data_IF_768117799983
#
_entry.id   IF_768117799983
#
_cell.length_a   1.000
_cell.length_b   1.000
_cell.length_c   1.000
_cell.angle_alpha   90.00
_cell.angle_beta   90.00
_cell.angle_gamma   90.00
#
_symmetry.space_group_name_H-M   'P 1'
#
loop_
_entity.id
_entity.type
_entity.pdbx_description
1 polymer ?
#
# COMPACT_ATOMS: atom_id res chain seq x y z
N UNK A 1 -12.38 -31.96 13.51
CA UNK A 1 -12.82 -30.24 14.07
C UNK A 1 -13.99 -29.76 13.63
N UNK A 2 -14.48 -29.44 13.73
CA UNK A 2 -16.50 -28.73 13.29
C UNK A 2 -15.51 -27.60 12.65
N UNK A 3 -16.14 -27.50 11.06
CA UNK A 3 -15.65 -26.09 10.59
C UNK A 3 -15.91 -25.16 11.26
N UNK A 4 -14.93 -23.86 11.41
CA UNK A 4 -15.86 -23.07 12.08
C UNK A 4 -15.70 -21.68 11.21
N UNK A 5 -16.56 -21.58 10.77
CA UNK A 5 -17.41 -20.14 9.98
C UNK A 5 -16.86 -19.21 10.39
N UNK A 6 -16.48 -18.14 9.59
CA UNK A 6 -15.66 -17.06 10.03
C UNK A 6 -16.27 -15.74 10.00
N UNK A 7 -16.57 -14.71 10.70
CA UNK A 7 -17.09 -13.34 10.42
C UNK A 7 -15.63 -12.94 9.51
N UNK A 8 -16.34 -12.43 8.19
CA UNK A 8 -15.49 -11.86 7.27
C UNK A 8 -14.04 -10.97 8.17
N UNK A 9 -14.50 -9.96 9.00
CA UNK A 9 -13.24 -9.20 9.69
C UNK A 9 -12.43 -10.33 10.26
N UNK A 10 -13.01 -10.88 10.79
CA UNK A 10 -11.96 -12.03 11.89
C UNK A 10 -10.83 -12.63 11.04
N UNK A 11 -11.49 -13.26 9.89
CA UNK A 11 -10.99 -14.40 8.59
C UNK A 11 -10.36 -13.07 8.06
N UNK A 12 -10.19 -11.86 8.23
CA UNK A 12 -9.10 -11.08 7.17
C UNK A 12 -8.00 -10.50 8.60
N UNK A 13 -8.92 -10.43 9.53
CA UNK A 13 -7.77 -10.57 10.54
C UNK A 13 -6.34 -11.58 11.02
N UNK A 14 -7.09 -12.81 10.91
CA UNK A 14 -6.82 -14.30 10.62
C UNK A 14 -5.47 -14.26 9.73
N UNK A 15 -5.97 -13.94 8.40
CA UNK A 15 -5.15 -14.15 7.23
C UNK A 15 -3.85 -13.06 7.64
N UNK A 16 -4.23 -11.72 8.10
CA UNK A 16 -3.13 -10.85 8.42
C UNK A 16 -2.31 -11.40 9.41
N UNK A 17 -2.65 -11.97 10.47
CA UNK A 17 -1.91 -12.81 11.58
C UNK A 17 -0.90 -13.44 11.25
N UNK A 18 -1.63 -14.21 10.33
CA UNK A 18 -0.37 -15.56 10.03
C UNK A 18 0.53 -15.11 9.18
N UNK A 19 -0.29 -14.30 8.18
CA UNK A 19 1.14 -13.95 7.61
C UNK A 19 2.39 -12.75 8.01
N UNK A 20 1.95 -12.34 9.44
CA UNK A 20 3.31 -11.76 10.31
C UNK A 20 3.71 -12.77 10.91
N UNK A 21 3.04 -14.00 11.25
CA UNK A 21 3.57 -14.96 12.04
C UNK A 21 4.76 -15.85 11.29
N UNK A 22 4.58 -15.48 10.13
CA UNK A 22 5.34 -16.41 9.16
C UNK A 22 6.58 -15.45 8.49
N UNK A 23 6.29 -14.06 8.14
CA UNK A 23 7.28 -13.18 8.92
C UNK A 23 8.34 -13.04 10.04
N UNK A 24 7.83 -13.42 10.56
CA UNK A 24 8.67 -12.87 12.18
C UNK A 24 9.45 -14.68 12.96
N UNK A 25 9.03 -15.56 11.75
CA UNK A 25 9.73 -16.94 12.36
C UNK A 25 11.11 -16.95 11.09
N UNK A 26 12.16 -16.80 12.66
CA UNK A 26 13.23 -16.73 11.83
C UNK A 26 14.10 -18.56 11.40
N UNK A 27 13.26 -19.41 11.48
CA UNK A 27 13.57 -20.68 10.77
C UNK A 27 13.10 -20.23 9.27
N UNK A 28 12.03 -19.61 9.14
CA UNK A 28 11.70 -18.76 7.83
C UNK A 28 12.80 -17.54 6.73
N UNK A 29 13.51 -17.49 7.80
CA UNK A 29 14.53 -16.04 7.48
C UNK A 29 15.80 -16.53 6.88
N UNK A 30 16.25 -17.67 7.58
CA UNK A 30 17.29 -18.65 7.11
C UNK A 30 17.27 -19.36 5.87
N UNK A 31 16.17 -19.15 5.18
CA UNK A 31 16.03 -19.63 3.66
C UNK A 31 16.15 -18.61 2.90
N UNK A 32 17.18 -17.76 3.13
CA UNK A 32 17.72 -16.50 1.87
C UNK A 32 16.55 -15.61 1.86
N UNK A 33 16.10 -15.16 2.73
CA UNK A 33 14.51 -14.67 2.64
C UNK A 33 14.55 -13.51 2.97
N UNK A 34 16.11 -12.65 4.03
CA UNK A 34 16.10 -11.33 4.36
C UNK A 34 15.65 -10.45 3.95
N UNK A 35 15.66 -9.42 4.29
CA UNK A 35 15.73 -7.80 3.86
C UNK A 35 16.71 -7.89 2.89
N UNK A 36 16.00 -6.90 2.12
CA UNK A 36 17.08 -6.42 0.48
C UNK A 36 17.21 -4.60 1.15
N UNK A 37 18.37 -4.54 0.63
CA UNK A 37 19.10 -3.15 0.70
C UNK A 37 18.63 -2.22 -0.75
N UNK A 38 17.84 -1.66 -1.24
CA UNK A 38 17.68 -0.98 -2.22
C UNK A 38 17.66 0.59 -2.46
N UNK A 39 18.34 1.13 -3.58
CA UNK A 39 17.96 2.30 -3.64
C UNK A 39 17.40 2.85 -3.20
N UNK A 40 16.71 4.69 -3.35
CA UNK A 40 15.55 5.06 -3.44
C UNK A 40 14.44 4.22 -4.55
N UNK A 41 15.06 4.41 -6.24
CA UNK A 41 14.17 4.35 -7.17
C UNK A 41 13.56 3.00 -7.23
N UNK A 42 14.31 1.63 -6.93
CA UNK A 42 14.18 0.37 -6.64
C UNK A 42 13.46 -0.18 -5.61
N UNK A 43 13.50 0.48 -4.24
CA UNK A 43 12.81 0.48 -3.51
C UNK A 43 10.94 1.31 -3.64
N UNK A 44 10.67 1.75 -4.66
CA UNK A 44 9.60 2.32 -5.11
C UNK A 44 8.46 1.57 -4.66
N UNK A 45 7.15 1.36 -4.09
CA UNK A 45 6.51 0.35 -3.98
C UNK A 45 6.79 -0.90 -2.94
N UNK A 46 7.77 -0.94 -2.38
CA UNK A 46 8.37 -1.85 -1.55
C UNK A 46 8.17 -1.38 -0.08
N UNK A 47 7.94 -2.37 0.90
CA UNK A 47 7.90 -2.06 2.12
C UNK A 47 9.13 -1.75 3.04
N UNK A 48 9.31 -0.90 4.11
CA UNK A 48 10.19 -0.87 4.64
C UNK A 48 10.38 -1.54 6.11
N UNK A 49 11.67 -2.55 6.37
CA UNK A 49 12.01 -2.81 7.59
C UNK A 49 12.19 -2.21 8.41
N UNK A 50 11.77 -1.77 9.84
CA UNK A 50 12.22 -1.05 10.44
C UNK A 50 12.01 0.58 10.41
N UNK A 51 12.15 1.49 11.32
CA UNK A 51 11.88 2.62 11.11
C UNK A 51 13.01 3.28 10.30
N UNK A 52 12.86 4.58 9.14
CA UNK A 52 13.74 5.23 8.86
C UNK A 52 14.57 6.25 9.18
N UNK A 53 15.07 6.77 9.88
CA UNK A 53 15.73 8.17 10.38
C UNK A 53 16.37 9.39 9.38
N UNK A 54 15.51 10.06 9.70
CA UNK A 54 16.56 11.71 8.65
C UNK A 54 17.96 11.26 9.20
N UNK A 55 18.69 11.35 8.52
CA UNK A 55 20.59 11.47 8.25
C UNK A 55 20.48 12.37 8.07
N UNK A 56 20.18 13.69 7.60
CA UNK A 56 20.08 15.06 7.32
C UNK A 56 19.05 15.92 8.05
N UNK A 57 19.14 17.08 8.69
CA UNK A 57 18.21 18.00 8.49
C UNK A 57 17.16 18.65 7.19
N UNK A 58 16.06 18.93 7.34
CA UNK A 58 15.37 19.17 6.03
C UNK A 58 14.75 20.59 6.26
N UNK A 59 15.19 21.74 5.73
CA UNK A 59 16.36 22.26 5.26
C UNK A 59 17.64 21.76 6.17
N UNK A 60 19.25 21.69 5.25
CA UNK A 60 19.87 21.57 6.32
C UNK A 60 20.71 22.41 6.90
N UNK A 61 20.11 23.88 6.63
CA UNK A 61 20.86 25.49 6.84
C UNK A 61 19.39 26.04 7.01
N UNK A 62 19.93 27.65 7.77
CA UNK A 62 18.75 28.38 7.98
C UNK A 62 18.69 29.08 6.62
N UNK A 63 17.63 28.96 5.85
CA UNK A 63 17.48 29.59 4.41
C UNK A 63 16.83 30.71 4.28
N UNK A 64 16.85 31.31 3.05
CA UNK A 64 16.52 32.55 2.73
C UNK A 64 14.76 32.03 1.94
N UNK A 65 13.83 32.21 2.52
CA UNK A 65 12.23 31.94 2.03
C UNK A 65 12.14 32.68 0.80
N UNK A 66 12.66 33.63 0.48
CA UNK A 66 12.24 34.96 -0.78
C UNK A 66 13.30 34.93 -0.81
N UNK A 67 13.42 36.41 -2.33
CA UNK A 67 14.52 36.46 -2.88
C UNK A 67 14.34 38.24 -2.39
N UNK A 68 16.13 38.22 -2.19
CA UNK A 68 15.99 40.09 -1.52
C UNK A 68 17.15 39.93 -0.71
N UNK A 69 16.78 40.60 0.26
CA UNK A 69 18.01 40.63 1.05
C UNK A 69 18.41 40.05 2.30
N UNK A 70 19.63 39.90 3.11
CA UNK A 70 19.18 39.26 4.76
C UNK A 70 19.70 40.91 5.06
N UNK A 71 19.06 41.15 6.36
CA UNK A 71 19.43 42.45 6.62
C UNK A 71 19.77 42.12 8.45
N UNK A 72 20.21 42.58 8.58
CA UNK A 72 20.84 42.51 10.56
C UNK A 72 20.54 43.95 11.35
N UNK A 73 19.89 44.45 12.21
CA UNK A 73 19.48 45.38 13.28
C UNK A 73 18.20 46.71 11.91
N UNK A 74 17.88 47.77 12.18
CA UNK A 74 17.40 48.81 11.41
C UNK A 74 17.67 49.23 9.97
N UNK A 75 16.94 49.64 9.45
CA UNK A 75 18.15 50.40 7.95
C UNK A 75 18.00 52.15 8.00
N UNK A 76 18.53 52.67 7.29
CA UNK A 76 18.64 52.05 6.40
C UNK A 76 19.77 50.85 6.15
N UNK A 77 20.23 50.48 5.37
CA UNK A 77 21.80 49.49 5.12
C UNK A 77 22.90 49.51 4.46
N UNK A 78 23.78 49.36 4.46
CA UNK A 78 24.92 49.09 4.10
C UNK A 78 25.15 47.77 2.95
N UNK A 79 25.42 47.77 1.57
CA UNK A 79 25.30 46.60 0.88
C UNK A 79 26.34 45.74 0.96
N UNK A 80 26.14 44.72 1.18
CA UNK A 80 27.47 43.78 0.93
C UNK A 80 27.26 42.57 -0.20
N UNK A 81 28.54 42.08 -0.30
CA UNK A 81 28.33 40.75 -1.12
C UNK A 81 27.25 39.92 -1.88
N UNK A 82 26.86 39.29 -2.66
CA UNK A 82 25.58 38.81 -2.82
C UNK A 82 25.87 37.45 -2.07
N UNK A 83 24.89 36.86 -1.85
CA UNK A 83 24.50 35.30 -1.68
C UNK A 83 23.54 34.71 -2.32
N UNK A 84 24.05 33.54 -3.45
CA UNK A 84 23.47 32.68 -3.96
C UNK A 84 23.02 31.51 -3.62
N UNK A 85 22.17 30.45 -3.57
CA UNK A 85 21.94 29.54 -3.82
C UNK A 85 22.46 28.57 -4.30
N UNK A 86 23.18 27.48 -3.40
CA UNK A 86 24.50 26.22 -3.53
C UNK A 86 25.36 27.34 -2.99
N UNK A 87 25.43 28.09 -2.43
CA UNK A 87 26.80 28.98 -1.82
C UNK A 87 26.81 28.05 -0.59
N UNK A 88 28.49 27.80 0.11
CA UNK A 88 28.98 27.32 1.38
C UNK A 88 28.18 28.18 2.46
N UNK A 89 27.44 28.06 3.37
CA UNK A 89 26.91 28.81 4.36
C UNK A 89 28.69 29.30 5.32
N UNK A 90 28.21 30.62 5.35
CA UNK A 90 29.52 31.62 6.13
C UNK A 90 29.35 31.62 7.71
N UNK A 91 30.46 31.45 8.56
CA UNK A 91 30.16 31.87 9.34
C UNK A 91 30.17 33.38 9.88
N UNK A 92 30.86 34.56 9.21
CA UNK A 92 30.71 35.34 9.26
C UNK A 92 29.81 35.85 9.55
N UNK A 93 29.36 36.71 10.20
CA UNK A 93 28.46 37.30 11.29
C UNK A 93 28.00 38.53 10.54
N UNK A 94 26.67 38.54 10.16
CA UNK A 94 25.98 39.64 9.54
C UNK A 94 25.70 40.88 10.74
N UNK A 95 26.31 41.97 10.51
CA UNK A 95 26.80 43.02 11.43
C UNK A 95 25.00 43.97 11.49
N UNK A 96 24.32 44.48 12.04
CA UNK A 96 23.71 45.74 12.48
C UNK A 96 24.06 46.53 11.62
N UNK A 97 22.97 47.39 11.17
CA UNK A 97 23.19 48.53 9.55
C UNK A 97 23.64 48.11 8.66
N UNK A 98 23.94 45.81 8.23
CA UNK A 98 24.25 46.01 7.35
C UNK A 98 23.31 44.94 6.49
N UNK A 99 23.51 44.86 4.72
CA UNK A 99 22.67 43.39 3.94
C UNK A 99 23.19 43.35 3.17
N UNK A 100 22.56 41.84 2.80
CA UNK A 100 23.35 41.07 1.61
C UNK A 100 22.61 40.63 0.25
N UNK A 101 22.27 40.75 -0.67
CA UNK A 101 21.52 40.72 -1.79
C UNK A 101 21.78 38.86 -1.45
N UNK A 102 20.26 38.57 -1.31
CA UNK A 102 20.14 37.13 -1.32
C UNK A 102 19.02 36.24 -2.02
N UNK A 103 19.52 35.21 -2.69
CA UNK A 103 18.11 34.54 -3.33
C UNK A 103 17.45 33.28 -2.88
N UNK A 104 16.44 33.02 -3.36
CA UNK A 104 15.46 31.94 -2.65
C UNK A 104 16.74 30.51 -2.40
N UNK A 105 16.37 29.99 -1.22
CA UNK A 105 17.27 29.10 -0.97
C UNK A 105 18.78 28.89 -0.49
N UNK A 106 19.22 30.27 -0.47
CA UNK A 106 20.68 30.35 0.10
C UNK A 106 21.15 30.10 1.68
N UNK A 107 21.89 30.38 1.88
CA UNK A 107 22.24 30.09 3.22
C UNK A 107 21.90 31.37 4.02
N UNK A 108 21.25 31.76 4.72
CA UNK A 108 21.40 33.31 5.28
C UNK A 108 22.08 33.24 6.48
N UNK A 109 23.02 34.16 6.65
CA UNK A 109 23.98 34.43 7.67
C UNK A 109 23.65 34.86 8.69
N UNK A 110 24.92 33.96 10.09
CA UNK A 110 23.85 34.45 11.50
C UNK A 110 24.32 35.73 11.51
N UNK A 111 23.36 36.64 12.58
CA UNK A 111 22.80 37.70 12.87
C UNK A 111 22.18 38.33 11.75
N UNK A 112 21.33 37.13 10.96
CA UNK A 112 20.23 38.18 9.68
C UNK A 112 18.98 38.12 11.00
N UNK A 113 18.35 39.06 11.42
CA UNK A 113 16.88 39.40 11.98
C UNK A 113 15.68 38.99 10.69
N UNK A 114 15.79 38.97 9.31
CA UNK A 114 15.29 39.29 8.32
C UNK A 114 15.50 39.12 7.16
N UNK A 115 15.01 38.57 6.16
CA UNK A 115 14.94 38.47 4.60
C UNK A 115 14.21 39.57 4.13
N UNK A 116 14.58 40.43 3.55
CA UNK A 116 13.46 41.83 2.85
C UNK A 116 13.38 41.05 1.72
N UNK A 117 12.16 41.42 1.12
CA UNK A 117 11.54 40.83 0.33
C UNK A 117 12.20 41.91 -0.97
N UNK A 118 12.63 41.64 -2.38
CA UNK A 118 12.81 43.18 -3.34
C UNK A 118 11.81 43.48 -3.86
N UNK A 119 10.73 43.35 -3.91
CA UNK A 119 9.60 44.27 -3.70
C UNK A 119 9.46 45.35 -2.75
N UNK A 120 9.98 44.74 -1.54
CA UNK A 120 9.83 45.56 -0.49
C UNK A 120 10.78 46.41 -0.05
N UNK A 121 11.89 46.39 -0.18
CA UNK A 121 12.95 47.73 -0.42
C UNK A 121 13.36 48.07 -1.86
N UNK A 122 14.41 48.98 -2.07
CA UNK A 122 15.21 50.12 -2.89
C UNK A 122 16.81 50.26 -2.60
N UNK A 123 17.52 50.25 -3.54
CA UNK A 123 18.79 50.83 -3.20
C UNK A 123 18.71 52.15 -3.46
N UNK A 124 18.96 53.40 -2.34
CA UNK A 124 18.41 54.67 -2.69
C UNK A 124 19.72 55.33 -3.49
N UNK A 125 19.75 56.73 -4.29
CA UNK A 125 20.57 57.26 -4.57
C UNK A 125 22.38 57.74 -4.21
N UNK A 126 22.36 56.77 -2.70
CA UNK A 126 23.50 57.26 -1.97
C UNK A 126 24.07 55.90 -1.68
N UNK A 127 23.56 54.61 -2.31
CA UNK A 127 24.07 53.51 -2.43
C UNK A 127 23.76 52.73 -0.97
N UNK A 128 22.47 53.09 -0.27
CA UNK A 128 22.49 52.32 1.05
C UNK A 128 20.62 51.38 0.58
N UNK A 129 20.35 50.43 1.12
CA UNK A 129 18.65 49.37 0.98
C UNK A 129 18.21 50.63 1.86
N UNK A 130 16.77 50.70 1.52
CA UNK A 130 15.95 51.32 2.38
C UNK A 130 14.43 50.43 2.31
N UNK A 131 14.34 50.26 2.94
CA UNK A 131 12.67 49.32 3.54
C UNK A 131 11.93 50.44 2.94
N UNK A 132 10.52 50.30 1.95
CA UNK A 132 9.63 51.02 1.91
C UNK A 132 8.63 50.33 2.29
N UNK A 133 7.95 49.25 2.06
CA UNK A 133 7.34 48.48 2.66
C UNK A 133 7.47 47.48 4.02
N UNK A 134 6.63 47.74 5.28
CA UNK A 134 7.12 47.23 6.46
C UNK A 134 6.01 45.91 6.54
N UNK A 135 6.72 44.97 6.71
CA UNK A 135 6.56 43.32 6.86
C UNK A 135 7.06 42.61 8.51
N UNK A 136 6.58 42.90 9.44
CA UNK A 136 7.28 41.28 10.52
C UNK A 136 7.39 40.14 10.34
N UNK A 137 6.90 39.71 8.87
CA UNK A 137 7.76 38.11 8.73
C UNK A 137 9.34 38.43 8.32
N UNK A 138 9.82 37.01 8.80
CA UNK A 138 10.82 37.43 8.88
C UNK A 138 11.59 37.00 7.59
N UNK A 139 10.63 35.48 6.51
CA UNK A 139 11.31 35.22 5.47
C UNK A 139 12.18 34.42 5.80
N UNK A 140 12.46 33.73 6.33
CA UNK A 140 14.25 33.18 6.62
C UNK A 140 13.35 31.68 7.63
N UNK A 141 13.45 30.21 6.37
CA UNK A 141 13.43 29.18 6.78
C UNK A 141 14.19 28.27 7.25
N UNK A 142 13.81 28.32 8.60
CA UNK A 142 14.70 27.58 10.20
C UNK A 142 15.47 26.11 9.27
N UNK A 143 16.76 26.02 9.76
CA UNK A 143 17.34 24.24 9.52
C UNK A 143 16.30 23.45 10.59
N UNK A 144 15.86 22.44 9.91
CA UNK A 144 14.92 21.35 10.11
C UNK A 144 13.57 21.85 10.05
N UNK A 145 13.14 22.86 9.60
CA UNK A 145 11.71 23.14 9.76
C UNK A 145 10.68 22.15 9.56
N UNK A 146 11.27 21.25 8.09
CA UNK A 146 9.92 20.37 8.08
C UNK A 146 10.73 18.63 8.46
N UNK A 147 12.40 18.28 8.51
CA UNK A 147 12.61 17.45 9.33
C UNK A 147 13.94 17.81 9.90
N UNK A 148 13.54 17.44 11.13
CA UNK A 148 14.81 17.32 12.33
C UNK A 148 16.07 16.38 12.01
N UNK A 149 17.30 16.65 12.17
CA UNK A 149 18.26 15.44 12.05
C UNK A 149 18.07 14.20 13.35
N UNK A 150 17.56 13.03 12.27
CA UNK A 150 17.39 11.99 13.33
C UNK A 150 16.22 11.41 13.68
N UNK A 151 15.11 12.40 13.35
CA UNK A 151 13.86 12.14 13.34
C UNK A 151 13.49 11.04 12.29
N UNK A 152 12.56 9.87 12.82
CA UNK A 152 11.36 9.26 12.59
C UNK A 152 11.39 9.91 11.10
N UNK A 153 11.76 9.16 9.76
CA UNK A 153 10.83 9.73 9.00
C UNK A 153 9.53 9.04 8.62
N UNK A 154 9.66 7.48 8.82
CA UNK A 154 8.99 6.68 8.25
C UNK A 154 8.67 5.13 9.31
N UNK A 155 7.89 5.03 9.87
CA UNK A 155 7.77 3.54 10.60
C UNK A 155 8.09 2.06 9.65
N UNK A 156 9.13 0.97 9.90
CA UNK A 156 8.63 -0.28 9.34
C UNK A 156 6.82 -0.45 9.19
N UNK A 157 6.92 -1.23 7.99
CA UNK A 157 5.81 -1.53 7.47
C UNK A 157 5.10 -0.34 6.48
N UNK A 158 5.94 0.66 6.00
CA UNK A 158 5.44 1.71 5.45
C UNK A 158 6.06 1.28 4.18
N UNK A 159 4.60 1.48 2.95
CA UNK A 159 5.61 1.39 2.01
C UNK A 159 5.83 2.49 1.07
N UNK A 160 6.97 2.77 0.50
CA UNK A 160 7.88 3.70 0.12
C UNK A 160 7.27 4.34 -1.53
N UNK A 161 6.45 5.51 -1.21
CA UNK A 161 5.68 5.61 -2.53
C UNK A 161 6.95 7.08 -3.09
N UNK A 162 6.72 7.74 -3.99
CA UNK A 162 7.64 8.58 -4.62
C UNK A 162 7.26 9.37 -4.08
N UNK A 163 6.44 10.30 -3.44
CA UNK A 163 6.76 11.31 -2.24
C UNK A 163 7.25 10.98 -0.77
N UNK A 164 7.42 10.23 -0.31
CA UNK A 164 7.99 9.32 0.70
C UNK A 164 9.54 9.23 0.43
N UNK A 165 9.71 9.13 -0.93
CA UNK A 165 11.47 8.51 -1.48
C UNK A 165 11.68 9.69 -1.58
N UNK A 166 11.18 11.20 -1.95
CA UNK A 166 11.94 12.40 -2.24
C UNK A 166 12.36 12.94 -0.80
N UNK A 167 11.03 12.59 0.18
CA UNK A 167 11.64 13.10 1.18
C UNK A 167 12.84 12.68 1.69
N UNK A 168 12.97 11.59 1.47
CA UNK A 168 13.93 10.61 1.81
C UNK A 168 15.12 11.09 1.70
N UNK A 169 15.34 11.06 0.10
CA UNK A 169 16.42 12.13 -0.37
C UNK A 169 16.95 13.09 -0.45
N UNK A 170 15.78 14.25 0.40
CA UNK A 170 15.99 15.50 0.61
C UNK A 170 16.47 15.36 2.04
N UNK A 171 16.45 14.45 2.52
CA UNK A 171 16.87 13.73 4.46
C UNK A 171 18.43 13.42 4.20
N UNK A 172 18.68 13.04 3.10
CA UNK A 172 20.05 12.61 2.41
C UNK A 172 20.10 10.97 2.34
N UNK A 173 19.03 10.40 2.25
CA UNK A 173 19.12 9.03 1.94
C UNK A 173 19.04 8.35 0.52
N UNK A 174 20.18 7.64 0.81
CA UNK A 174 20.70 6.92 -1.09
C UNK A 174 19.68 5.34 -0.99
N UNK A 175 19.35 4.53 -0.01
CA UNK A 175 19.54 3.32 -0.02
C UNK A 175 18.65 2.84 1.34
N UNK A 176 17.62 1.74 1.08
CA UNK A 176 16.69 1.56 1.94
C UNK A 176 16.91 0.22 2.48
N UNK A 177 16.57 -0.62 3.91
CA UNK A 177 16.20 -1.54 3.94
C UNK A 177 14.73 -2.26 3.86
N UNK A 178 14.26 -3.30 2.56
CA UNK A 178 13.04 -3.58 2.25
C UNK A 178 12.26 -5.12 2.65
N UNK A 179 11.12 -5.48 2.79
CA UNK A 179 10.70 -6.71 2.76
C UNK A 179 10.81 -7.77 1.43
N UNK A 180 11.80 -8.29 1.90
CA UNK A 180 11.35 -9.55 0.13
C UNK A 180 9.83 -9.60 -0.15
N UNK A 181 9.48 -9.52 -1.45
CA UNK A 181 8.50 -9.62 -2.11
C UNK A 181 8.47 -11.43 -1.62
N UNK A 182 7.02 -11.48 -1.32
CA UNK A 182 6.56 -13.23 -0.56
C UNK A 182 6.12 -13.43 -2.50
N UNK A 183 7.04 -15.01 -2.40
CA UNK A 183 7.00 -15.50 -3.55
C UNK A 183 5.78 -16.09 -3.92
N UNK A 184 5.13 -16.23 -4.74
CA UNK A 184 3.73 -16.87 -5.47
C UNK A 184 3.60 -18.16 -6.26
N UNK A 185 2.80 -19.04 -6.24
CA UNK A 185 2.24 -20.08 -7.12
C UNK A 185 0.61 -19.53 -7.38
N UNK A 186 0.17 -19.65 -8.41
CA UNK A 186 -0.77 -19.78 -9.04
C UNK A 186 -1.26 -21.02 -9.47
N UNK A 187 -2.13 -22.16 -9.14
CA UNK A 187 -2.76 -23.09 -9.38
C UNK A 187 -4.35 -23.20 -9.97
N UNK A 188 -4.24 -23.03 -10.72
CA UNK A 188 -5.75 -22.94 -11.88
C UNK A 188 -6.42 -24.41 -12.23
N UNK A 189 -7.50 -24.50 -11.12
CA UNK A 189 -7.82 -26.15 -11.49
C UNK A 189 -9.45 -26.07 -11.97
N UNK A 190 -9.65 -27.00 -12.83
CA UNK A 190 -10.87 -27.37 -13.67
C UNK A 190 -10.61 -27.82 -15.11
N UNK A 191 -11.47 -29.54 -15.33
CA UNK A 191 -10.84 -29.81 -16.72
C UNK A 191 -11.57 -29.01 -17.54
N UNK A 192 -12.54 -27.61 -17.68
CA UNK A 192 -13.59 -27.50 -18.68
C UNK A 192 -13.01 -25.90 -19.14
N UNK A 193 -11.75 -25.85 -18.66
CA UNK A 193 -10.86 -24.55 -18.19
C UNK A 193 -9.92 -24.51 -19.48
N UNK A 194 -10.12 -23.70 -20.66
CA UNK A 194 -9.74 -23.29 -22.05
C UNK A 194 -8.78 -22.00 -22.16
N UNK A 195 -7.33 -21.97 -22.12
CA UNK A 195 -6.78 -21.14 -21.90
C UNK A 195 -6.60 -20.41 -23.13
N UNK A 196 -7.67 -20.34 -23.95
CA UNK A 196 -7.75 -19.19 -25.49
C UNK A 196 -8.81 -19.51 -25.91
N UNK A 197 -9.16 -18.21 -26.99
CA UNK A 197 -10.36 -18.32 -28.09
C UNK A 197 -11.72 -18.28 -27.08
N UNK A 198 -12.76 -18.70 -27.58
CA UNK A 198 -13.95 -18.71 -27.48
C UNK A 198 -14.78 -20.29 -26.91
N UNK A 199 -14.95 -19.80 -25.63
CA UNK A 199 -15.47 -21.69 -25.11
C UNK A 199 -16.25 -22.03 -25.72
N UNK A 200 -16.28 -23.46 -26.04
CA UNK A 200 -17.37 -24.63 -26.53
C UNK A 200 -18.36 -24.59 -25.15
N UNK A 201 -19.69 -24.93 -25.71
CA UNK A 201 -20.78 -25.36 -24.33
C UNK A 201 -19.53 -26.71 -23.84
N UNK A 202 -19.78 -26.21 -22.18
CA UNK A 202 -19.38 -27.54 -21.44
C UNK A 202 -18.10 -27.05 -21.02
N UNK A 203 -17.05 -25.80 -21.70
CA UNK A 203 -15.96 -24.97 -21.21
C UNK A 203 -16.32 -23.76 -20.98
N UNK A 204 -15.24 -23.67 -20.04
CA UNK A 204 -15.33 -22.04 -19.37
C UNK A 204 -13.77 -21.32 -19.47
N UNK A 205 -13.63 -19.77 -20.20
CA UNK A 205 -12.54 -19.17 -20.43
C UNK A 205 -11.69 -19.18 -19.23
N UNK A 206 -10.77 -19.42 -19.23
CA UNK A 206 -9.78 -19.26 -17.85
C UNK A 206 -9.87 -17.66 -18.07
N UNK A 207 -9.78 -17.28 -16.43
CA UNK A 207 -9.57 -15.57 -16.35
C UNK A 207 -8.94 -15.60 -15.50
N UNK A 208 -8.63 -16.31 -14.84
CA UNK A 208 -7.09 -16.57 -13.38
C UNK A 208 -5.94 -16.16 -13.53
N UNK A 209 -4.97 -16.96 -14.70
CA UNK A 209 -4.07 -17.76 -14.74
C UNK A 209 -3.39 -15.74 -15.41
N UNK A 210 -4.35 -14.84 -15.91
CA UNK A 210 -3.64 -13.75 -16.33
C UNK A 210 -3.86 -12.11 -15.28
N UNK A 211 -4.88 -12.31 -14.84
CA UNK A 211 -5.42 -11.76 -13.46
C UNK A 211 -5.04 -11.86 -12.46
N UNK A 212 -4.97 -13.02 -11.44
CA UNK A 212 -4.28 -13.59 -10.29
C UNK A 212 -2.74 -12.81 -9.70
N UNK A 213 -1.83 -13.34 -11.14
CA UNK A 213 -0.63 -12.81 -10.88
C UNK A 213 -0.30 -11.30 -10.77
N UNK A 214 -1.40 -10.29 -11.16
CA UNK A 214 -1.04 -8.85 -11.58
C UNK A 214 -1.80 -8.46 -10.53
N UNK A 215 -3.13 -8.57 -9.65
CA UNK A 215 -3.18 -8.91 -8.39
C UNK A 215 -2.73 -9.16 -7.20
N UNK A 216 -1.87 -10.24 -7.50
CA UNK A 216 -0.77 -10.44 -6.45
C UNK A 216 0.38 -9.38 -6.08
N UNK A 217 0.44 -9.00 -7.64
CA UNK A 217 1.81 -8.26 -7.74
C UNK A 217 1.38 -6.70 -7.24
N UNK A 218 0.22 -6.39 -7.07
CA UNK A 218 -0.41 -5.20 -6.62
C UNK A 218 -0.57 -5.24 -5.31
N UNK A 219 -0.73 -6.01 -4.89
CA UNK A 219 -0.38 -6.76 -3.09
C UNK A 219 1.11 -6.53 -2.12
N UNK A 220 2.14 -6.79 -3.60
CA UNK A 220 3.47 -7.01 -3.35
C UNK A 220 4.29 -8.00 -3.53
N UNK A 221 3.20 -9.05 -3.46
CA UNK A 221 3.66 -10.69 -3.73
C UNK A 221 4.25 -10.60 -5.43
N UNK A 222 5.39 -11.40 -5.22
CA UNK A 222 6.32 -12.44 -6.52
C UNK A 222 5.06 -13.28 -7.55
N UNK A 223 4.30 -13.56 -8.22
CA UNK A 223 4.24 -14.99 -8.44
C UNK A 223 5.18 -15.13 -9.47
N UNK A 224 6.00 -16.18 -9.28
CA UNK A 224 6.97 -16.90 -10.02
C UNK A 224 6.59 -17.96 -10.73
N UNK A 225 5.41 -18.60 -10.50
CA UNK A 225 4.46 -19.65 -11.23
C UNK A 225 3.24 -19.60 -11.50
N UNK A 226 3.13 -20.31 -12.34
CA UNK A 226 1.28 -20.03 -12.49
C UNK A 226 1.25 -21.04 -13.45
N UNK A 227 -0.06 -22.25 -13.20
CA UNK A 227 0.09 -23.68 -13.74
C UNK A 227 -1.86 -23.81 -13.83
N UNK A 228 -2.19 -24.61 -14.46
CA UNK A 228 -3.44 -25.50 -14.66
C UNK A 228 -3.52 -26.97 -14.32
N UNK A 229 -4.30 -27.11 -13.38
CA UNK A 229 -3.85 -28.18 -11.96
C UNK A 229 -5.73 -29.42 -12.78
N UNK A 230 -5.73 -30.80 -13.57
CA UNK A 230 -6.71 -31.19 -13.63
C UNK A 230 -6.98 -31.44 -12.72
N UNK A 231 -8.63 -31.75 -12.65
CA UNK A 231 -9.43 -32.06 -11.35
C UNK A 231 -8.91 -33.51 -10.83
N UNK A 232 -7.99 -33.58 -10.36
CA UNK A 232 -7.45 -35.06 -10.14
C UNK A 232 -6.52 -34.73 -8.81
N UNK A 233 -7.38 -35.91 -7.50
CA UNK A 233 -6.92 -35.61 -6.40
C UNK A 233 -5.51 -35.49 -5.93
N UNK A 234 -4.79 -36.49 -7.25
CA UNK A 234 -3.68 -37.29 -6.54
C UNK A 234 -2.39 -35.86 -7.18
N UNK A 235 -2.88 -35.51 -7.87
CA UNK A 235 -2.64 -34.28 -9.10
C UNK A 235 -2.14 -32.90 -8.22
N UNK A 236 -3.36 -32.90 -7.94
CA UNK A 236 -3.79 -31.76 -6.85
C UNK A 236 -2.67 -32.10 -5.66
N UNK A 237 -2.47 -32.99 -5.00
CA UNK A 237 -2.11 -33.25 -3.93
C UNK A 237 0.05 -32.82 -4.49
N UNK A 238 0.12 -33.80 -5.46
CA UNK A 238 1.55 -32.93 -5.99
C UNK A 238 1.71 -31.93 -6.02
N UNK A 239 0.63 -30.80 -6.22
CA UNK A 239 1.25 -29.81 -7.06
C UNK A 239 1.72 -28.65 -5.50
N UNK A 240 0.34 -29.40 -4.14
CA UNK A 240 0.68 -28.57 -3.17
C UNK A 240 2.01 -29.01 -2.53
N UNK A 241 2.34 -30.09 -2.59
CA UNK A 241 3.59 -30.77 -1.61
C UNK A 241 4.48 -30.07 -2.31
N UNK A 242 4.96 -30.23 -3.64
CA UNK A 242 6.00 -29.93 -4.25
C UNK A 242 6.15 -28.16 -4.54
N UNK A 243 5.23 -27.62 -3.95
CA UNK A 243 5.41 -25.89 -3.90
C UNK A 243 5.95 -25.64 -2.96
N UNK A 244 7.01 -24.68 -3.04
CA UNK A 244 7.90 -24.28 -2.35
C UNK A 244 8.19 -22.29 -2.14
N UNK A 245 7.27 -21.78 -2.68
CA UNK A 245 6.48 -20.72 -2.39
C UNK A 245 6.02 -20.39 -0.82
N UNK A 246 6.27 -19.04 -0.68
CA UNK A 246 5.27 -18.57 0.46
C UNK A 246 4.18 -18.51 0.30
N UNK A 247 3.78 -18.57 -0.79
CA UNK A 247 2.04 -18.47 -0.91
C UNK A 247 1.75 -19.34 -1.83
N UNK A 248 0.59 -20.12 -2.13
CA UNK A 248 0.11 -20.53 -2.57
C UNK A 248 -1.55 -20.01 -2.58
N UNK A 249 -1.64 -19.88 -4.47
CA UNK A 249 -3.15 -19.49 -4.53
C UNK A 249 -3.95 -20.63 -5.37
N UNK A 250 -4.63 -21.07 -5.04
CA UNK A 250 -5.33 -22.03 -6.10
C UNK A 250 -7.03 -21.53 -5.92
N UNK A 251 -7.61 -22.25 -7.30
CA UNK A 251 -8.97 -21.49 -7.91
C UNK A 251 -9.77 -22.84 -8.44
N UNK A 252 -10.79 -23.13 -7.98
CA UNK A 252 -11.78 -24.10 -7.89
C UNK A 252 -11.34 -24.91 -7.00
N UNK A 253 -12.25 -26.25 -6.60
CA UNK A 253 -11.87 -27.63 -5.92
C UNK A 253 -12.12 -27.09 -4.58
N UNK A 254 -13.40 -26.58 -4.00
CA UNK A 254 -13.15 -25.61 -2.55
C UNK A 254 -14.83 -25.89 -2.34
N UNK A 255 -15.83 -26.26 -2.74
CA UNK A 255 -17.34 -25.86 -2.62
C UNK A 255 -17.62 -27.27 -1.66
N UNK A 256 -17.22 -28.72 -1.28
CA UNK A 256 -17.66 -28.89 -1.10
C UNK A 256 -18.16 -30.65 -1.76
N UNK A 257 -17.89 -30.52 -3.29
CA UNK A 257 -18.56 -31.72 -3.71
C UNK A 257 -17.71 -32.12 -4.23
N UNK A 258 -18.61 -33.95 -5.02
CA UNK A 258 -17.29 -35.03 -5.12
C UNK A 258 -16.34 -34.59 -5.73
N UNK A 259 -15.83 -33.38 -6.68
CA UNK A 259 -14.85 -33.25 -7.13
C UNK A 259 -13.94 -32.30 -6.53
N UNK A 260 -14.25 -31.97 -5.35
CA UNK A 260 -13.41 -31.04 -4.38
C UNK A 260 -12.51 -31.68 -3.49
N UNK A 261 -11.15 -31.68 -4.55
CA UNK A 261 -10.36 -32.48 -4.31
C UNK A 261 -8.91 -31.45 -3.46
N UNK A 262 -9.26 -30.08 -3.21
CA UNK A 262 -8.19 -29.45 -2.46
C UNK A 262 -8.09 -29.56 -1.68
N UNK A 263 -9.24 -29.57 -0.35
CA UNK A 263 -9.51 -29.94 1.13
C UNK A 263 -8.78 -31.35 1.42
N UNK A 264 -9.06 -32.12 0.46
CA UNK A 264 -8.54 -33.31 0.79
C UNK A 264 -7.09 -33.60 0.08
N UNK A 265 -6.43 -32.95 -0.81
CA UNK A 265 -5.05 -32.62 -0.81
C UNK A 265 -4.11 -32.09 0.44
N UNK A 266 -4.73 -31.17 0.65
CA UNK A 266 -4.41 -30.23 2.03
C UNK A 266 -3.88 -31.09 2.89
N UNK A 267 -5.37 -32.13 3.36
CA UNK A 267 -4.99 -32.71 4.48
C UNK A 267 -4.09 -34.04 3.96
N UNK A 268 -3.93 -34.31 2.99
CA UNK A 268 -3.27 -35.37 2.55
C UNK A 268 -1.29 -35.01 2.80
N UNK A 269 -1.36 -34.00 2.62
CA UNK A 269 -0.09 -33.28 2.61
C UNK A 269 0.05 -32.74 3.97
N UNK A 270 -0.68 -32.71 5.08
CA UNK A 270 -0.69 -32.26 6.62
C UNK A 270 -0.62 -30.76 6.71
N UNK A 271 -1.59 -29.80 5.77
CA UNK A 271 -1.55 -28.50 6.07
C UNK A 271 -2.61 -28.10 7.08
N UNK A 272 -2.27 -27.59 7.81
CA UNK A 272 -3.16 -26.72 9.16
C UNK A 272 -4.17 -25.96 8.24
N UNK A 273 -5.39 -26.56 8.63
CA UNK A 273 -6.64 -25.22 8.09
C UNK A 273 -6.78 -24.40 8.97
N UNK A 274 -7.03 -23.36 8.84
CA UNK A 274 -6.96 -21.94 9.61
C UNK A 274 -7.71 -20.97 9.17
N UNK A 275 -8.45 -21.30 8.01
CA UNK A 275 -9.71 -20.64 8.00
C UNK A 275 -10.60 -21.53 7.25
N UNK A 276 -11.61 -22.48 7.57
CA UNK A 276 -12.67 -23.65 6.51
C UNK A 276 -13.87 -23.07 5.95
N UNK A 277 -14.19 -21.31 6.27
CA UNK A 277 -15.12 -21.02 5.31
C UNK A 277 -15.39 -19.66 6.12
N UNK A 278 -15.90 -18.63 4.87
CA UNK A 278 -15.65 -17.28 5.42
C UNK A 278 -17.56 -17.02 5.40
N UNK A 279 -17.95 -16.30 6.37
CA UNK A 279 -19.65 -15.74 6.74
C UNK A 279 -19.99 -14.77 5.19
N UNK A 280 -19.46 -15.16 4.06
CA UNK A 280 -19.84 -13.71 3.10
C UNK A 280 -20.01 -14.39 1.77
N UNK A 281 -21.04 -13.93 0.62
CA UNK A 281 -21.83 -14.21 -0.21
C UNK A 281 -20.98 -13.09 -1.23
N UNK A 282 -20.61 -13.34 -2.73
CA UNK A 282 -19.84 -14.80 -2.94
C UNK A 282 -18.85 -15.02 -2.12
N UNK A 283 -18.34 -16.06 -2.53
CA UNK A 283 -17.36 -16.32 -2.07
C UNK A 283 -16.63 -17.41 -0.55
N UNK A 284 -18.17 -17.83 -0.29
CA UNK A 284 -18.13 -18.80 1.25
C UNK A 284 -17.13 -19.82 0.61
N UNK A 285 -17.02 -20.62 0.15
CA UNK A 285 -15.73 -21.76 0.57
C UNK A 285 -14.31 -21.68 0.47
N UNK A 286 -14.00 -19.84 0.85
CA UNK A 286 -13.13 -19.98 0.74
C UNK A 286 -11.83 -20.59 1.66
N UNK A 287 -10.72 -21.07 1.48
CA UNK A 287 -9.69 -22.13 2.49
C UNK A 287 -8.42 -21.04 2.71
N UNK A 288 -7.84 -20.95 3.83
CA UNK A 288 -6.69 -20.82 4.36
C UNK A 288 -5.96 -22.23 5.08
N UNK A 289 -4.66 -22.45 4.94
CA UNK A 289 -3.52 -23.68 5.40
C UNK A 289 -2.77 -23.15 5.26
N UNK A 290 -1.87 -23.64 6.14
CA UNK A 290 -0.26 -23.54 6.43
C UNK A 290 0.04 -25.00 6.54
N UNK A 291 1.55 -25.37 5.63
CA UNK A 291 2.50 -26.10 5.69
C UNK A 291 3.74 -25.68 5.98
N UNK A 292 4.24 -25.51 7.22
CA UNK A 292 5.48 -25.01 6.99
C UNK A 292 5.97 -23.80 7.01
N UNK A 293 6.79 -23.38 6.14
CA UNK A 293 6.38 -22.09 5.78
C UNK A 293 5.87 -21.30 4.66
N UNK A 294 4.89 -22.22 3.72
CA UNK A 294 3.98 -22.02 2.89
C UNK A 294 2.87 -21.78 3.48
N UNK A 295 1.96 -20.94 2.90
CA UNK A 295 0.45 -20.53 3.18
C UNK A 295 -0.24 -20.96 1.95
N UNK A 296 -1.42 -21.68 2.21
CA UNK A 296 -2.07 -22.02 0.51
C UNK A 296 -3.25 -21.26 1.31
N UNK A 297 -4.16 -20.28 -0.01
CA UNK A 297 -5.08 -19.54 0.06
C UNK A 297 -6.17 -20.25 -1.12
N UNK A 298 -7.05 -20.70 -0.99
CA UNK A 298 -7.98 -21.52 -1.75
C UNK A 298 -9.09 -20.48 -1.93
N UNK A 299 -9.06 -20.52 -3.27
CA UNK A 299 -10.19 -19.73 -3.88
C UNK A 299 -11.19 -20.41 -4.25
N UNK A 300 -13.00 -20.32 -4.73
CA UNK A 300 -13.92 -20.39 -5.60
C UNK A 300 -13.37 -20.80 -6.86
N UNK A 301 -13.90 -21.70 -7.68
CA UNK A 301 -14.03 -21.67 -9.09
C UNK A 301 -14.78 -20.22 -9.88
N UNK A 302 -15.65 -20.01 -9.30
CA UNK A 302 -16.03 -18.80 -10.01
C UNK A 302 -15.80 -17.79 -9.34
N UNK A 303 -15.63 -16.87 -11.15
CA UNK A 303 -14.60 -15.77 -10.78
C UNK A 303 -15.24 -14.63 -9.65
N UNK A 304 -15.87 -13.98 -9.48
CA UNK A 304 -16.10 -13.31 -9.16
C UNK A 304 -16.13 -13.45 -7.17
N UNK A 305 -16.03 -14.68 -7.05
CA UNK A 305 -16.26 -15.27 -5.79
C UNK A 305 -14.55 -15.03 -5.12
N UNK A 306 -13.97 -15.90 -6.25
CA UNK A 306 -12.24 -15.70 -6.12
C UNK A 306 -11.85 -14.92 -6.12
N UNK A 307 -12.41 -13.32 -6.86
CA UNK A 307 -11.74 -11.88 -7.04
C UNK A 307 -12.33 -11.75 -5.13
N UNK A 308 -13.42 -11.77 -4.57
CA UNK A 308 -13.74 -11.63 -3.00
C UNK A 308 -12.60 -12.13 -2.43
N UNK A 309 -12.58 -13.25 -2.04
CA UNK A 309 -11.38 -14.31 -1.44
C UNK A 309 -10.10 -13.65 -1.90
N UNK A 310 -9.61 -13.05 -2.98
CA UNK A 310 -8.23 -12.66 -2.97
C UNK A 310 -8.10 -10.95 -2.11
N UNK A 311 -9.18 -10.38 -2.51
CA UNK A 311 -9.67 -9.01 -2.12
C UNK A 311 -9.39 -9.40 -0.51
N UNK A 312 -10.38 -9.95 0.05
CA UNK A 312 -10.81 -10.13 1.45
C UNK A 312 -9.53 -10.99 2.55
N UNK A 313 -8.68 -11.75 1.56
CA UNK A 313 -8.29 -12.39 2.35
C UNK A 313 -6.35 -12.47 1.89
N UNK A 314 -6.82 -12.77 0.37
CA UNK A 314 -5.05 -12.49 -0.09
C UNK A 314 -4.07 -10.99 -0.05
N UNK A 315 -4.95 -10.02 0.32
CA UNK A 315 -4.48 -8.65 0.50
C UNK A 315 -4.24 -8.49 1.34
N UNK A 316 -4.93 -8.84 2.85
CA UNK A 316 -4.26 -8.70 4.30
C UNK A 316 -3.32 -10.23 4.63
N UNK A 317 -3.07 -11.06 4.28
CA UNK A 317 -2.27 -11.88 4.17
C UNK A 317 -0.67 -11.52 3.92
N UNK A 318 -0.67 -11.01 2.50
CA UNK A 318 0.71 -10.31 1.92
C UNK A 318 0.92 -9.38 2.60
N UNK A 319 -0.33 -8.59 3.20
CA UNK A 319 0.46 -7.56 4.25
C UNK A 319 0.91 -7.72 5.41
N UNK A 320 0.11 -9.00 6.12
CA UNK A 320 1.24 -9.33 7.20
C UNK A 320 2.52 -10.37 6.65
N UNK A 321 2.77 -10.93 5.87
CA UNK A 321 4.19 -11.54 4.99
C UNK A 321 5.12 -10.32 4.61
N UNK A 322 4.51 -8.97 5.03
CA UNK A 322 5.45 -7.66 4.34
C UNK A 322 5.41 -7.36 5.50
N UNK A 323 5.04 -7.29 6.95
CA UNK A 323 5.43 -6.55 7.56
C UNK A 323 3.98 -5.39 7.77
N UNK A 324 3.06 -5.04 6.68
CA UNK A 324 2.35 -3.47 6.73
C UNK A 324 2.09 -4.15 7.83
N UNK A 325 0.90 -2.99 8.52
CA UNK A 325 -0.66 -3.25 9.11
C UNK A 325 -1.59 -3.62 8.34
N UNK A 326 -2.34 -3.89 9.17
CA UNK A 326 -3.94 -4.65 8.62
C UNK A 326 -4.37 -2.93 8.70
N UNK A 327 -4.70 -2.93 7.05
CA UNK A 327 -5.77 -1.66 6.64
C UNK A 327 -6.79 -1.77 7.02
N UNK A 328 -7.39 -1.11 8.20
CA UNK A 328 -8.77 -0.57 8.32
C UNK A 328 -10.31 -0.48 7.02
N UNK A 329 -11.29 -1.05 7.36
CA UNK A 329 -11.88 -0.90 6.52
C UNK A 329 -12.95 0.83 7.28
N UNK A 330 -12.21 1.57 6.09
CA UNK A 330 -13.11 2.45 6.41
C UNK A 330 -15.01 2.55 6.48
N UNK A 331 -15.28 3.64 6.19
CA UNK A 331 -17.31 3.99 6.09
C UNK A 331 -17.50 4.71 4.87
N UNK A 332 -18.48 4.02 3.81
CA UNK A 332 -18.84 4.69 2.94
C UNK A 332 -20.42 4.77 3.14
N UNK A 333 -21.20 5.74 2.61
CA UNK A 333 -22.70 5.86 2.85
C UNK A 333 -23.19 5.50 1.56
N UNK A 334 -24.21 4.16 1.61
CA UNK A 334 -25.13 4.35 0.58
C UNK A 334 -26.26 5.41 0.27
N UNK A 335 -26.37 4.89 -1.40
CA UNK A 335 -27.22 5.95 -2.03
C UNK A 335 -28.65 5.21 -2.31
N UNK A 336 -28.66 4.25 -1.91
CA UNK A 336 -30.04 3.04 -2.18
C UNK A 336 -29.85 1.76 -1.31
N UNK A 337 -31.40 1.14 -1.23
CA UNK A 337 -31.31 0.38 -0.12
C UNK A 337 -30.49 -0.72 -0.75
N UNK A 338 -30.27 -1.41 -0.12
CA UNK A 338 -29.44 -2.96 -0.59
C UNK A 338 -29.94 -3.62 0.94
N UNK A 339 -31.35 -4.99 0.08
CA UNK A 339 -31.23 -5.96 0.76
C UNK A 339 -30.51 -7.01 0.64
N UNK A 340 -30.84 -7.28 2.16
CA UNK A 340 -30.05 -8.78 2.31
C UNK A 340 -30.84 -9.97 3.58
N UNK A 341 -31.45 -10.54 2.66
CA UNK A 341 -32.71 -11.25 3.43
C UNK A 341 -31.77 -12.88 4.23
N UNK A 342 -30.72 -12.71 3.95
CA UNK A 342 -29.80 -14.41 4.14
C UNK A 342 -28.81 -14.38 5.46
N UNK A 343 -28.16 -14.80 6.11
CA UNK A 343 -27.43 -14.73 6.74
C UNK A 343 -25.98 -14.55 6.80
N UNK A 344 -25.08 -13.92 7.15
CA UNK A 344 -23.59 -13.69 6.26
C UNK A 344 -23.61 -11.94 5.72
N UNK A 345 -22.51 -12.18 5.37
CA UNK A 345 -21.93 -10.85 4.62
C UNK A 345 -22.43 -11.14 3.41
N UNK A 346 -23.17 -9.77 2.57
CA UNK A 346 -23.36 -9.81 0.98
C UNK A 346 -21.96 -8.94 0.76
N UNK A 347 -20.83 -9.57 -0.35
CA UNK A 347 -20.39 -8.65 -0.88
C UNK A 347 -20.79 -8.32 -2.19
N UNK A 348 -20.72 -6.99 -2.24
CA UNK A 348 -21.24 -6.51 -3.80
C UNK A 348 -19.97 -5.72 -4.39
N UNK A 349 -19.36 -5.29 -5.81
CA UNK A 349 -18.88 -4.42 -6.25
C UNK A 349 -19.42 -3.38 -6.07
N UNK A 350 -19.60 -1.96 -6.08
CA UNK A 350 -20.13 -0.43 -5.90
C UNK A 350 -19.24 0.63 -7.10
N UNK A 351 -20.04 1.65 -7.52
CA UNK A 351 -19.34 2.60 -7.43
C UNK A 351 -20.04 3.66 -6.72
N UNK A 352 -18.87 4.59 -6.94
CA UNK A 352 -19.01 6.15 -5.99
C UNK A 352 -20.04 7.27 -6.51
N UNK A 353 -20.60 7.65 -6.06
CA UNK A 353 -21.77 8.72 -6.92
C UNK A 353 -21.61 9.93 -5.82
N UNK A 354 -21.82 11.27 -6.55
CA UNK A 354 -22.09 12.07 -5.20
C UNK A 354 -22.99 11.99 -4.39
N UNK A 355 -24.15 11.09 -4.00
CA UNK A 355 -25.17 10.89 -3.37
C UNK A 355 -24.33 9.19 -2.54
N UNK A 356 -23.84 8.85 -2.89
CA UNK A 356 -22.74 8.28 -1.74
C UNK A 356 -22.48 6.77 -2.80
N UNK A 357 -22.54 5.10 -2.14
CA UNK A 357 -22.02 4.11 -3.24
C UNK A 357 -23.69 3.46 -3.82
N UNK A 358 -23.40 2.75 -4.58
CA UNK A 358 -24.56 2.28 -5.50
C UNK A 358 -23.60 1.09 -6.03
N UNK A 359 -24.41 -0.01 -5.60
CA UNK A 359 -24.46 -1.17 -6.19
C UNK A 359 -24.11 -1.23 -7.87
N UNK A 360 -23.09 -2.12 -8.37
CA UNK A 360 -23.00 -2.39 -9.33
C UNK A 360 -23.60 -3.71 -9.97
N UNK A 361 -24.24 -3.43 -11.22
CA UNK A 361 -24.87 -4.49 -12.04
C UNK A 361 -24.25 -5.56 -11.97
N UNK A 362 -24.78 -7.21 -12.61
CA UNK A 362 -24.15 -8.17 -13.13
C UNK A 362 -22.91 -8.58 -12.30
N UNK A 363 -23.03 -9.09 -10.60
CA UNK A 363 -22.43 -9.28 -10.00
C UNK A 363 -22.85 -10.47 -8.88
N UNK A 364 -23.20 -11.51 -9.79
CA UNK A 364 -23.55 -12.79 -8.72
C UNK A 364 -22.07 -13.88 -8.94
N UNK A 365 -21.92 -14.85 -8.46
CA UNK A 365 -20.60 -15.21 -7.97
C UNK A 365 -19.93 -15.83 -9.69
N UNK A 366 -20.72 -15.38 -10.75
CA UNK A 366 -19.60 -16.01 -11.68
C UNK A 366 -19.38 -14.80 -12.47
N UNK A 367 -20.17 -13.51 -12.60
CA UNK A 367 -20.00 -12.56 -12.96
C UNK A 367 -18.81 -11.43 -12.85
N UNK A 368 -17.98 -11.01 -13.61
CA UNK A 368 -16.94 -9.79 -13.57
C UNK A 368 -17.60 -8.94 -13.96
N UNK A 369 -18.49 -8.32 -14.62
CA UNK A 369 -18.76 -7.06 -15.03
C UNK A 369 -19.01 -6.11 -14.17
N UNK A 370 -19.83 -5.87 -13.00
CA UNK A 370 -19.70 -5.37 -11.88
C UNK A 370 -18.79 -4.96 -11.44
N UNK A 371 -17.71 -5.52 -11.18
CA UNK A 371 -16.26 -5.86 -10.35
C UNK A 371 -15.40 -4.72 -11.55
N UNK A 372 -15.10 -5.17 -12.46
CA UNK A 372 -14.66 -4.84 -13.79
C UNK A 372 -14.27 -2.50 -13.81
N UNK A 373 -15.41 -2.40 -13.57
CA UNK A 373 -15.34 -1.11 -13.15
C UNK A 373 -15.90 -0.32 -11.73
N UNK A 374 -15.82 -1.44 -10.83
CA UNK A 374 -16.15 -0.63 -9.20
C UNK A 374 -14.91 -0.27 -8.92
N UNK A 375 -15.38 0.80 -7.80
CA UNK A 375 -14.20 1.54 -7.40
C UNK A 375 -14.31 0.63 -5.34
N UNK A 376 -14.95 -0.49 -5.46
CA UNK A 376 -14.16 -0.95 -4.10
C UNK A 376 -15.24 -2.06 -3.94
N UNK A 377 -15.42 -2.76 -2.80
CA UNK A 377 -16.16 -3.95 -2.54
C UNK A 377 -17.14 -3.08 -1.31
N UNK A 378 -18.44 -3.42 -0.72
CA UNK A 378 -19.19 -3.46 -0.19
C UNK A 378 -19.24 -4.59 0.66
N UNK A 379 -19.58 -4.79 2.47
CA UNK A 379 -19.67 -5.59 2.85
C UNK A 379 -21.47 -5.50 3.81
N UNK A 380 -22.04 -5.71 2.81
CA UNK A 380 -23.90 -5.76 4.08
C UNK A 380 -24.11 -6.87 4.54
N UNK A 381 -24.32 -6.89 5.79
CA UNK A 381 -24.86 -7.71 6.78
C UNK A 381 -25.93 -8.14 6.74
N UNK A 382 -26.32 -8.88 7.34
CA UNK A 382 -27.73 -9.72 7.53
C UNK A 382 -28.67 -8.63 7.94
N UNK A 383 -29.82 -8.74 7.74
CA UNK A 383 -30.87 -8.22 7.51
C UNK A 383 -30.65 -6.26 6.61
N UNK A 384 -30.15 -6.36 5.58
CA UNK A 384 -29.59 -5.16 4.48
C UNK A 384 -29.49 -3.93 5.54
N UNK A 385 -29.08 -2.94 4.23
CA UNK A 385 -29.01 -1.57 4.62
C UNK A 385 -30.11 -0.73 3.92
N UNK A 386 -30.28 0.34 4.56
CA UNK A 386 -31.37 1.23 3.71
C UNK A 386 -29.74 2.59 3.53
N UNK A 387 -30.73 3.33 2.37
CA UNK A 387 -29.82 4.48 2.01
C UNK A 387 -29.78 5.92 2.72
N UNK A 388 -28.52 6.29 2.51
CA UNK A 388 -27.98 6.77 4.15
C UNK A 388 -27.13 5.92 4.78
N UNK A 389 -27.41 4.33 5.38
CA UNK A 389 -26.68 4.19 6.23
C UNK A 389 -24.85 4.14 5.67
N UNK A 390 -24.42 3.97 7.02
CA UNK A 390 -22.92 3.78 6.28
C UNK A 390 -22.56 1.87 6.32
N UNK A 391 -21.80 1.85 5.56
CA UNK A 391 -21.46 0.71 5.29
C UNK A 391 -19.87 -0.10 5.26
N UNK A 392 -19.11 -0.87 5.36
CA UNK A 392 -17.76 -0.77 5.43
C UNK A 392 -17.34 -1.50 4.17
N UNK A 393 -16.59 -0.41 3.34
CA UNK A 393 -16.22 -0.55 1.88
C UNK A 393 -14.95 -1.33 2.25
N UNK A 394 -14.28 -2.38 0.85
CA UNK A 394 -13.49 -3.20 0.89
C UNK A 394 -12.57 -2.44 0.15
N UNK A 395 -10.98 -1.67 -0.33
CA UNK A 395 -10.81 -1.21 -1.65
C UNK A 395 -10.09 -2.01 -2.37
N UNK A 396 -10.02 -2.10 -3.45
CA UNK A 396 -9.59 -3.07 -4.49
C UNK A 396 -8.15 -2.70 -5.09
N UNK A 397 -7.23 -3.43 -5.26
CA UNK A 397 -5.79 -3.42 -5.09
C UNK A 397 -5.15 -2.56 -6.69
N UNK A 398 -6.48 -2.22 -7.63
CA UNK A 398 -6.03 -1.47 -8.89
C UNK A 398 -7.12 -0.25 -8.94
N UNK A 399 -7.67 0.26 -7.40
CA UNK A 399 -8.58 1.59 -7.81
C UNK A 399 -7.57 2.51 -6.90
#
# INVERSE_FOLDING_TARGET
MTAVLLPWGDARAEAHRQGGRLAADTAVRDLGAGPVRLDLAGALGRTLVGDLLAPGAVPGHDGAAMDGWAVAGEGPWVLGAAIVAGAVPSDERLTPGHARPITTGAPVPPGTDAVVRSEDAAVDHAGFLVRHTPSTRRHVRPAGEEVALGQVLFAGGTVLTPPRAALAAASGVDDVLVAPAPTARVAVLGDEIVGSGVPRPGQVRDVFTHTLPAVLRSFGAEPVATERVSDDADHTARVLDAARERLVVTTGGTAGSSTDHVRGALDRIGAELLVDRVDVRPGRPMLLARRGATLYLCLPGNPMAAMVGLVLLGGPLVAGLLGRPLEPTGSVRLAVDVPNDRPGGLVLAYRATPDGAVPASHQTSAMLRGLADADGLLVVGSGGRVAGDAVPPVRLPWT
#
